data_IF_381746059425
#
_entry.id   IF_381746059425
#
_cell.length_a   1.000
_cell.length_b   1.000
_cell.length_c   1.000
_cell.angle_alpha   90.00
_cell.angle_beta   90.00
_cell.angle_gamma   90.00
#
_symmetry.space_group_name_H-M   'P 1'
#
loop_
_entity.id
_entity.type
_entity.pdbx_description
1 polymer ?
#
# COMPACT_ATOMS: atom_id res chain seq x y z
N UNK A 1 7.14 -0.47 5.67
CA UNK A 1 7.95 0.76 6.43
C UNK A 1 8.36 1.25 5.19
N UNK A 2 7.95 2.24 5.19
CA UNK A 2 9.08 3.08 4.19
C UNK A 2 10.07 4.20 5.57
N UNK A 3 11.67 3.66 5.28
CA UNK A 3 12.54 4.43 6.42
C UNK A 3 13.46 5.45 5.44
N UNK A 4 13.55 6.56 6.00
CA UNK A 4 14.92 7.31 5.68
C UNK A 4 15.78 7.46 5.91
N UNK A 5 16.96 7.90 5.88
CA UNK A 5 18.02 7.96 5.75
C UNK A 5 17.67 9.22 6.90
N UNK A 6 18.37 9.36 7.86
CA UNK A 6 17.54 10.48 9.10
C UNK A 6 19.03 11.29 8.97
N UNK A 7 20.08 10.63 9.12
CA UNK A 7 21.03 11.59 8.98
C UNK A 7 21.58 12.57 7.77
N UNK A 8 21.12 11.79 6.44
CA UNK A 8 21.61 12.61 5.53
C UNK A 8 20.29 13.64 5.08
N UNK A 9 19.52 13.29 5.29
CA UNK A 9 18.62 14.50 5.18
C UNK A 9 17.97 15.48 6.20
N UNK A 10 18.67 15.54 7.31
CA UNK A 10 18.82 16.50 8.53
C UNK A 10 19.98 17.81 7.93
N UNK A 11 21.19 16.72 7.15
CA UNK A 11 22.29 17.28 7.48
C UNK A 11 22.50 18.91 5.84
N UNK A 12 21.23 18.84 5.46
CA UNK A 12 21.33 19.69 4.26
C UNK A 12 20.61 21.07 4.71
N UNK A 13 21.11 22.07 4.35
CA UNK A 13 20.99 23.46 4.27
C UNK A 13 19.56 23.51 3.22
N UNK A 14 18.50 24.40 3.49
CA UNK A 14 17.87 24.50 2.78
C UNK A 14 17.49 25.87 3.32
N UNK A 15 16.98 26.68 1.42
CA UNK A 15 16.82 27.87 1.74
C UNK A 15 14.99 27.99 2.44
N UNK A 16 14.72 27.12 1.61
CA UNK A 16 12.98 26.76 2.13
C UNK A 16 12.72 25.25 1.92
N UNK A 17 12.14 24.99 2.66
CA UNK A 17 11.56 23.29 2.60
C UNK A 17 10.10 22.98 2.38
N UNK A 18 9.12 22.91 1.74
CA UNK A 18 7.93 22.63 1.19
C UNK A 18 7.36 21.65 1.57
N UNK A 19 8.45 20.22 2.18
CA UNK A 19 7.61 19.10 2.23
C UNK A 19 8.27 18.27 3.74
N UNK A 20 7.87 17.58 4.43
CA UNK A 20 7.98 17.20 5.12
C UNK A 20 8.97 15.97 5.28
N UNK A 21 10.21 15.52 5.23
CA UNK A 21 10.43 14.07 5.35
C UNK A 21 10.46 13.03 7.36
N UNK A 22 10.13 12.37 6.93
CA UNK A 22 10.11 11.28 7.70
C UNK A 22 9.44 10.12 7.21
N UNK A 23 9.83 8.93 8.69
CA UNK A 23 9.42 7.45 8.07
C UNK A 23 7.68 7.86 7.77
N UNK A 24 7.82 6.54 7.29
CA UNK A 24 6.02 6.25 6.75
C UNK A 24 5.48 4.69 7.40
N UNK A 25 4.24 4.89 8.19
CA UNK A 25 3.82 3.95 8.37
C UNK A 25 2.13 3.84 8.04
N UNK A 26 1.44 3.23 7.49
CA UNK A 26 -0.18 3.24 7.53
C UNK A 26 -0.25 1.89 7.79
N UNK A 27 -1.73 1.24 8.27
CA UNK A 27 -2.25 -0.47 8.45
C UNK A 27 -3.57 0.01 7.89
N UNK A 28 -3.92 -1.33 7.27
CA UNK A 28 -5.38 -1.17 6.96
C UNK A 28 -6.20 -1.98 7.25
N UNK A 29 -7.38 -2.15 8.21
CA UNK A 29 -8.37 -3.33 8.32
C UNK A 29 -8.93 -3.63 6.75
N UNK A 30 -8.27 -4.88 6.39
CA UNK A 30 -8.44 -5.66 5.26
C UNK A 30 -9.90 -6.63 5.79
N UNK A 31 -10.64 -6.93 4.62
CA UNK A 31 -11.72 -8.20 4.79
C UNK A 31 -10.93 -9.52 4.77
N UNK A 32 -11.32 -10.51 5.42
CA UNK A 32 -10.74 -12.06 5.29
C UNK A 32 -11.57 -12.69 3.84
N UNK A 33 -11.94 -11.88 3.29
CA UNK A 33 -12.08 -12.09 1.88
C UNK A 33 -11.42 -12.46 0.71
N UNK A 34 -10.12 -11.37 1.20
CA UNK A 34 -8.73 -11.00 0.59
C UNK A 34 -8.25 -12.75 0.35
N UNK A 35 -7.52 -12.88 -0.32
CA UNK A 35 -6.66 -13.80 -0.50
C UNK A 35 -5.37 -13.52 -0.50
N UNK A 36 -4.67 -13.76 1.16
CA UNK A 36 -3.42 -13.22 1.62
C UNK A 36 -2.16 -13.68 0.89
N UNK A 37 -2.39 -14.77 0.02
CA UNK A 37 -1.35 -15.77 -0.86
C UNK A 37 -1.20 -15.25 -2.49
N UNK A 38 -2.45 -14.50 -2.70
CA UNK A 38 -2.16 -13.87 -4.12
C UNK A 38 -1.67 -11.72 -3.85
N UNK A 39 -1.34 -11.41 -3.40
CA UNK A 39 -1.26 -10.03 -2.75
C UNK A 39 0.04 -9.84 -3.61
N UNK A 40 -0.41 -8.64 -4.78
CA UNK A 40 0.74 -8.18 -5.28
C UNK A 40 1.28 -6.18 -5.15
N UNK A 41 2.13 -6.07 -5.01
CA UNK A 41 2.29 -4.87 -5.04
C UNK A 41 2.95 -4.23 -6.32
N UNK A 42 3.04 -3.06 -6.58
CA UNK A 42 4.21 -2.45 -7.57
C UNK A 42 4.50 -0.92 -7.18
N UNK A 43 6.05 -0.15 -7.21
CA UNK A 43 5.98 1.16 -6.68
C UNK A 43 6.46 1.22 -8.04
N UNK A 44 5.86 2.42 -8.37
CA UNK A 44 6.36 3.35 -10.28
C UNK A 44 6.25 4.60 -9.56
N UNK A 45 6.79 5.75 -10.54
CA UNK A 45 6.56 7.08 -10.41
C UNK A 45 6.38 7.86 -8.88
N UNK A 46 6.82 7.11 -7.73
CA UNK A 46 6.33 7.47 -6.38
C UNK A 46 5.14 7.42 -5.58
N UNK A 47 4.07 6.27 -6.39
CA UNK A 47 3.01 5.58 -6.07
C UNK A 47 3.36 4.04 -5.84
N UNK A 48 3.11 3.96 -4.66
CA UNK A 48 2.58 2.37 -4.08
C UNK A 48 1.40 1.81 -4.41
N UNK A 49 1.46 1.23 -5.41
CA UNK A 49 -0.34 0.47 -5.68
C UNK A 49 -0.19 -1.46 -5.25
N UNK A 50 -1.34 -1.30 -4.03
CA UNK A 50 -1.52 -2.75 -3.51
C UNK A 50 -2.36 -3.37 -4.16
N UNK A 51 -2.52 -4.47 -4.45
CA UNK A 51 -3.45 -5.57 -5.29
C UNK A 51 -3.92 -6.35 -4.14
N UNK A 52 -5.46 -6.73 -4.13
CA UNK A 52 -5.63 -7.85 -2.97
C UNK A 52 -6.65 -8.69 -3.60
N UNK A 53 -6.35 -9.15 -4.35
CA UNK A 53 -7.42 -10.12 -5.18
C UNK A 53 -8.57 -10.48 -3.83
N UNK A 54 -9.74 -10.88 -3.96
CA UNK A 54 -10.86 -11.98 -2.85
C UNK A 54 -10.39 -12.77 -3.36
N UNK A 55 -11.13 -14.21 -2.65
CA UNK A 55 -10.91 -15.49 -2.82
C UNK A 55 -12.22 -15.91 -3.88
N UNK A 56 -11.95 -16.71 -4.69
CA UNK A 56 -12.58 -17.14 -5.83
C UNK A 56 -14.03 -17.79 -5.25
N UNK A 57 -14.06 -18.30 -4.28
CA UNK A 57 -14.84 -19.23 -3.12
C UNK A 57 -16.09 -17.56 -2.84
N UNK A 58 -15.60 -16.13 -2.83
CA UNK A 58 -16.50 -15.04 -2.99
C UNK A 58 -16.95 -14.85 -4.31
N UNK A 59 -17.24 -15.23 -5.20
CA UNK A 59 -17.53 -15.03 -6.01
C UNK A 59 -18.96 -15.13 -6.30
N UNK A 60 -20.21 -14.16 -6.55
CA UNK A 60 -21.61 -14.54 -6.46
C UNK A 60 -22.00 -15.24 -7.32
N UNK A 61 -23.07 -16.49 -6.32
CA UNK A 61 -23.56 -17.76 -7.10
C UNK A 61 -24.25 -17.28 -8.09
N UNK A 62 -24.30 -17.35 -8.88
CA UNK A 62 -25.37 -17.14 -9.94
C UNK A 62 -26.22 -18.48 -9.58
N UNK A 63 -27.54 -18.00 -9.03
CA UNK A 63 -28.69 -18.96 -8.90
C UNK A 63 -29.63 -18.93 -10.04
N UNK A 64 -29.82 -19.62 -11.13
CA UNK A 64 -30.35 -19.71 -12.30
C UNK A 64 -32.01 -20.14 -11.31
N UNK A 65 -33.28 -19.41 -12.00
CA UNK A 65 -34.45 -19.18 -11.13
C UNK A 65 -35.30 -19.87 -13.07
N UNK A 66 -35.73 -20.97 -12.76
CA UNK A 66 -36.82 -22.32 -13.32
C UNK A 66 -38.11 -21.98 -12.97
#
# INVERSE_FOLDING_TARGET
>A
MGRINYNEAVNRKYILNEYTIGNYYRKFKISDSIDNSKIEARFENGVLTVKLPKHDRVKPRTIEIN
#
